data_IF_704004062402
#
_entry.id   IF_704004062402
#
_cell.length_a   1.000
_cell.length_b   1.000
_cell.length_c   1.000
_cell.angle_alpha   90.00
_cell.angle_beta   90.00
_cell.angle_gamma   90.00
#
_symmetry.space_group_name_H-M   'P 1'
#
loop_
_entity.id
_entity.type
_entity.pdbx_description
1 polymer ?
#
# COMPACT_ATOMS: atom_id res chain seq x y z
N UNK A 1 -27.37 -43.45 61.46
CA UNK A 1 -27.82 -43.05 59.84
C UNK A 1 -26.96 -41.78 59.67
N UNK A 2 -25.68 -41.79 59.25
CA UNK A 2 -24.64 -40.66 58.86
C UNK A 2 -24.68 -40.40 56.92
N UNK A 3 -25.64 -39.45 56.37
CA UNK A 3 -25.40 -39.54 54.88
C UNK A 3 -23.89 -38.65 54.87
N UNK A 4 -22.56 -39.32 53.98
CA UNK A 4 -21.71 -38.06 53.46
C UNK A 4 -22.06 -37.91 52.21
N UNK A 5 -21.97 -36.46 52.19
CA UNK A 5 -21.74 -35.91 50.84
C UNK A 5 -20.68 -35.65 49.89
N UNK A 6 -20.50 -36.67 49.20
CA UNK A 6 -19.30 -36.57 48.30
C UNK A 6 -19.62 -34.97 47.36
N UNK A 7 -18.71 -34.14 47.53
CA UNK A 7 -18.65 -33.18 46.85
C UNK A 7 -17.54 -33.25 45.16
N UNK A 8 -18.25 -33.44 44.20
CA UNK A 8 -17.52 -33.70 43.22
C UNK A 8 -16.56 -32.04 42.70
N UNK A 9 -15.51 -32.40 42.75
CA UNK A 9 -14.25 -31.25 42.55
C UNK A 9 -14.14 -31.01 40.79
N UNK A 10 -15.49 -30.27 40.06
CA UNK A 10 -15.21 -29.71 38.58
C UNK A 10 -13.73 -29.12 38.35
N UNK A 11 -12.72 -29.64 37.75
CA UNK A 11 -11.62 -29.03 37.30
C UNK A 11 -11.65 -28.26 35.64
N UNK A 12 -12.17 -27.19 35.63
CA UNK A 12 -12.48 -26.31 34.50
C UNK A 12 -10.71 -25.92 33.47
N UNK A 13 -10.29 -26.97 32.36
CA UNK A 13 -9.29 -26.94 32.16
C UNK A 13 -10.12 -25.75 30.84
N UNK A 14 -9.00 -24.49 31.06
CA UNK A 14 -8.97 -23.24 30.45
C UNK A 14 -7.96 -23.67 29.60
N UNK A 15 -8.35 -23.73 28.13
CA UNK A 15 -7.24 -23.74 27.47
C UNK A 15 -7.02 -22.35 26.88
N UNK A 16 -5.10 -22.26 27.23
CA UNK A 16 -4.81 -20.91 26.35
C UNK A 16 -4.73 -20.91 25.32
N UNK A 17 -4.95 -19.49 24.67
CA UNK A 17 -4.85 -19.52 22.66
C UNK A 17 -3.16 -20.07 22.52
N UNK A 18 -2.63 -20.73 21.91
CA UNK A 18 -2.13 -21.16 21.04
C UNK A 18 -2.13 -19.86 19.95
N UNK A 19 -0.77 -19.41 20.37
CA UNK A 19 -0.02 -18.51 19.69
C UNK A 19 0.75 -18.94 18.54
N UNK A 20 0.53 -18.88 17.29
CA UNK A 20 0.91 -19.24 15.74
C UNK A 20 2.35 -18.69 16.17
N UNK A 21 3.18 -20.32 16.21
CA UNK A 21 4.74 -19.62 15.94
C UNK A 21 5.06 -18.52 14.84
N UNK A 22 5.46 -17.27 14.32
CA UNK A 22 6.11 -16.99 13.32
C UNK A 22 6.77 -17.84 12.35
N UNK A 23 5.87 -17.65 11.05
CA UNK A 23 5.75 -18.29 9.98
C UNK A 23 7.26 -17.44 9.30
N UNK A 24 8.09 -18.41 8.18
CA UNK A 24 9.15 -18.25 7.95
C UNK A 24 8.77 -16.83 6.60
N UNK A 25 10.06 -16.19 6.03
CA UNK A 25 9.48 -15.24 4.98
C UNK A 25 9.29 -16.47 4.00
N UNK A 26 8.58 -15.82 3.13
CA UNK A 26 8.00 -16.72 1.80
C UNK A 26 8.78 -15.74 0.52
N UNK A 27 8.81 -16.76 -0.49
CA UNK A 27 8.87 -16.11 -1.89
C UNK A 27 8.25 -14.91 -2.41
N UNK A 28 8.09 -14.13 -3.20
CA UNK A 28 7.11 -13.34 -3.88
C UNK A 28 5.95 -14.24 -4.35
N UNK A 29 6.83 -14.96 -5.48
CA UNK A 29 5.57 -15.55 -6.17
C UNK A 29 4.79 -16.57 -5.18
N UNK A 30 5.05 -17.29 -4.27
CA UNK A 30 4.59 -18.13 -3.23
C UNK A 30 3.30 -16.89 -2.54
N UNK A 31 3.77 -15.78 -2.12
CA UNK A 31 2.72 -15.22 -1.79
C UNK A 31 1.85 -14.56 -2.54
N UNK A 32 2.24 -14.09 -3.80
CA UNK A 32 0.93 -14.04 -4.54
C UNK A 32 -0.02 -15.15 -4.77
N UNK A 33 0.18 -16.18 -4.86
CA UNK A 33 -0.18 -17.51 -5.04
C UNK A 33 -1.08 -18.27 -3.87
N UNK A 34 -1.25 -17.29 -2.76
CA UNK A 34 -1.39 -17.83 -1.24
C UNK A 34 -2.96 -18.11 -1.42
N UNK A 35 -3.56 -19.14 -1.40
CA UNK A 35 -5.28 -19.41 -0.92
C UNK A 35 -5.68 -18.54 0.03
N UNK A 36 -4.67 -18.02 0.91
CA UNK A 36 -4.87 -16.84 1.98
C UNK A 36 -5.70 -15.71 1.69
N UNK A 37 -4.90 -15.32 0.92
CA UNK A 37 -5.92 -13.94 0.21
C UNK A 37 -7.10 -14.25 -0.22
N UNK A 38 -7.46 -13.05 -0.08
CA UNK A 38 -8.74 -12.14 -0.61
C UNK A 38 -9.18 -12.32 -1.80
N UNK A 39 -9.97 -13.52 -2.48
CA UNK A 39 -10.61 -13.41 -3.77
C UNK A 39 -10.52 -12.60 -4.24
N UNK A 40 -11.14 -10.93 -4.11
CA UNK A 40 -11.53 -9.71 -4.45
C UNK A 40 -9.88 -9.05 -5.30
N UNK A 41 -9.15 -9.30 -3.95
CA UNK A 41 -7.55 -8.89 -4.13
C UNK A 41 -7.19 -9.94 -5.47
N UNK A 42 -7.30 -10.77 -5.05
CA UNK A 42 -6.67 -12.13 -6.21
C UNK A 42 -7.28 -11.52 -7.97
N UNK A 43 -8.21 -11.28 -7.67
CA UNK A 43 -8.56 -10.51 -9.03
C UNK A 43 -8.33 -9.35 -9.86
N UNK A 44 -7.41 -9.12 -8.65
CA UNK A 44 -6.65 -7.51 -9.62
C UNK A 44 -5.40 -8.39 -10.24
N UNK A 45 -4.63 -9.24 -9.43
CA UNK A 45 -3.58 -9.31 -9.97
C UNK A 45 -3.22 -9.52 -11.75
N UNK A 46 -4.17 -9.76 -12.89
CA UNK A 46 -4.09 -9.76 -13.77
C UNK A 46 -3.37 -7.86 -14.17
N UNK A 47 -4.29 -7.25 -13.65
CA UNK A 47 -3.91 -6.17 -13.92
C UNK A 47 -3.13 -5.31 -13.19
N UNK A 48 -2.29 -5.87 -12.11
CA UNK A 48 -1.20 -5.08 -11.30
C UNK A 48 0.31 -5.93 -11.56
N UNK A 49 0.42 -7.48 -12.03
CA UNK A 49 1.47 -7.65 -11.80
C UNK A 49 1.97 -8.19 -10.77
N UNK A 50 1.78 -8.46 -9.73
CA UNK A 50 2.21 -7.83 -8.32
C UNK A 50 3.72 -8.70 -8.23
N UNK A 51 4.02 -9.98 -8.53
CA UNK A 51 4.84 -10.46 -8.53
C UNK A 51 6.18 -9.74 -9.25
N UNK A 52 6.02 -9.24 -10.49
CA UNK A 52 6.52 -8.83 -11.31
C UNK A 52 7.05 -7.49 -11.12
N UNK A 53 6.16 -6.36 -10.36
CA UNK A 53 6.24 -5.35 -9.75
C UNK A 53 7.14 -5.56 -8.28
N UNK A 54 6.82 -6.15 -7.66
CA UNK A 54 7.50 -6.18 -6.40
C UNK A 54 8.72 -6.74 -6.54
N UNK A 55 8.96 -7.80 -7.74
CA UNK A 55 10.63 -8.15 -7.83
C UNK A 55 11.23 -6.81 -8.26
N UNK A 56 11.05 -6.21 -9.51
CA UNK A 56 11.22 -4.84 -10.15
C UNK A 56 11.83 -3.90 -8.79
N UNK A 57 10.95 -3.54 -8.16
CA UNK A 57 11.18 -2.65 -6.84
C UNK A 57 12.14 -2.99 -5.79
N UNK A 58 11.96 -4.44 -5.80
CA UNK A 58 13.44 -5.31 -5.07
C UNK A 58 12.90 -5.28 -3.38
N UNK A 59 11.59 -5.83 -3.52
CA UNK A 59 10.69 -6.10 -1.61
C UNK A 59 11.90 -7.73 -1.62
N UNK A 60 12.31 -7.72 -0.16
CA UNK A 60 12.94 -8.74 0.43
C UNK A 60 12.67 -8.87 1.78
N UNK A 61 12.93 -10.30 2.43
CA UNK A 61 12.57 -10.44 4.08
C UNK A 61 13.54 -9.52 4.83
N UNK A 62 12.48 -9.21 5.97
CA UNK A 62 13.36 -8.38 7.07
C UNK A 62 12.77 -6.72 6.38
N UNK A 63 12.70 -6.37 5.36
CA UNK A 63 12.74 -5.50 5.22
C UNK A 63 11.14 -4.39 6.22
N UNK A 64 11.53 -3.42 6.49
CA UNK A 64 10.39 -2.40 7.30
C UNK A 64 9.53 -1.85 5.93
N UNK A 65 8.79 -1.83 5.66
CA UNK A 65 7.77 -1.51 4.41
C UNK A 65 6.62 -0.36 4.80
N UNK A 66 6.64 0.19 4.07
CA UNK A 66 5.34 1.48 4.05
C UNK A 66 4.84 0.96 2.96
N UNK A 67 3.53 0.90 2.85
CA UNK A 67 1.93 0.64 2.26
C UNK A 67 0.99 1.87 2.73
N UNK A 68 1.44 2.63 1.37
CA UNK A 68 0.95 3.82 0.94
C UNK A 68 -0.67 3.79 0.71
N UNK A 69 -1.57 4.26 1.39
CA UNK A 69 -2.89 3.84 0.85
C UNK A 69 -3.80 2.50 0.57
N UNK A 70 -3.51 1.59 1.52
CA UNK A 70 -3.14 0.38 1.73
C UNK A 70 -4.43 -0.90 1.25
N UNK A 71 -5.58 0.00 0.61
CA UNK A 71 -6.45 0.21 -0.21
C UNK A 71 -6.79 -1.68 0.17
N UNK A 72 -7.92 -1.79 0.69
CA UNK A 72 -8.58 -3.65 0.98
C UNK A 72 -6.66 -4.37 1.22
N UNK A 73 -5.68 -3.88 1.86
CA UNK A 73 -4.42 -4.08 2.33
C UNK A 73 -4.31 -5.27 1.01
N UNK A 74 -4.16 -4.92 -0.41
CA UNK A 74 -3.63 -5.94 -1.33
C UNK A 74 -2.92 -5.98 -1.77
N UNK A 75 -1.77 -4.44 -1.38
CA UNK A 75 -0.03 -5.09 -0.90
C UNK A 75 0.10 -5.76 -0.13
N UNK A 76 -0.10 -5.56 1.10
CA UNK A 76 0.21 -5.90 2.82
C UNK A 76 0.08 -7.58 2.74
N UNK A 77 -1.39 -7.63 1.96
CA UNK A 77 -1.39 -9.30 1.54
C UNK A 77 -0.11 -9.99 1.36
N UNK A 78 0.63 -9.69 0.65
CA UNK A 78 1.97 -10.41 -0.46
C UNK A 78 2.83 -9.90 0.96
N UNK A 79 3.01 -8.36 0.96
CA UNK A 79 4.38 -7.60 1.47
C UNK A 79 4.72 -8.82 2.99
N UNK A 80 3.31 -8.76 4.00
CA UNK A 80 3.62 -9.17 4.86
C UNK A 80 4.20 -10.76 5.25
N UNK A 81 3.97 -11.64 4.54
CA UNK A 81 4.39 -12.86 4.58
C UNK A 81 5.87 -12.77 3.95
N UNK A 82 6.23 -11.98 2.66
CA UNK A 82 7.88 -12.05 1.98
C UNK A 82 8.63 -11.57 3.09
N UNK A 83 8.50 -10.02 3.82
CA UNK A 83 9.55 -9.61 4.77
C UNK A 83 9.33 -10.49 6.12
N UNK A 84 8.39 -11.72 6.37
CA UNK A 84 8.24 -12.58 7.50
C UNK A 84 8.72 -11.94 8.96
N UNK A 85 9.01 -12.54 9.77
CA UNK A 85 9.09 -11.96 11.27
C UNK A 85 9.85 -11.34 11.48
N UNK A 86 11.30 -10.79 10.73
CA UNK A 86 12.08 -9.86 10.99
C UNK A 86 11.45 -8.67 10.23
N UNK A 87 10.66 -8.70 9.19
CA UNK A 87 10.18 -7.67 8.71
C UNK A 87 8.99 -6.76 9.44
N UNK A 88 8.06 -5.98 8.78
CA UNK A 88 6.75 -5.09 9.33
C UNK A 88 6.52 -4.30 8.17
N UNK A 89 5.63 -4.46 8.23
CA UNK A 89 4.26 -3.65 7.51
C UNK A 89 3.68 -2.77 8.07
N UNK A 90 3.82 -1.37 7.69
CA UNK A 90 2.82 -0.68 8.52
C UNK A 90 2.45 -0.07 7.32
N UNK A 91 0.99 0.02 7.15
CA UNK A 91 -0.24 0.24 5.69
C UNK A 91 -0.93 1.55 6.72
N UNK A 92 -0.26 2.89 5.80
CA UNK A 92 -0.89 4.21 6.36
C UNK A 92 -2.08 4.56 5.25
N UNK A 93 -2.96 4.58 5.86
CA UNK A 93 -4.10 4.96 5.64
C UNK A 93 -4.91 6.62 5.77
N UNK A 94 -5.14 7.70 4.78
CA UNK A 94 -5.73 8.78 5.00
C UNK A 94 -7.10 8.59 5.73
N UNK A 95 -6.96 9.28 6.72
CA UNK A 95 -8.25 9.60 7.75
C UNK A 95 -9.49 9.60 6.58
N UNK A 96 -9.59 10.65 5.66
CA UNK A 96 -10.58 10.84 4.91
C UNK A 96 -10.94 9.52 4.48
N UNK A 97 -10.13 8.36 3.98
CA UNK A 97 -10.78 6.98 3.31
C UNK A 97 -10.83 6.02 4.24
N UNK A 98 -10.40 6.18 5.86
CA UNK A 98 -10.69 5.60 6.96
C UNK A 98 -12.16 5.04 7.46
N UNK A 99 -12.95 4.61 6.35
CA UNK A 99 -14.24 4.54 6.65
C UNK A 99 -14.49 3.08 7.59
N UNK A 100 -15.79 2.92 7.91
CA UNK A 100 -15.98 1.57 9.30
C UNK A 100 -15.49 0.52 8.19
N UNK A 101 -16.11 0.21 6.98
CA UNK A 101 -15.89 -0.98 6.09
C UNK A 101 -14.48 -1.12 6.19
N UNK A 102 -13.90 0.17 5.76
CA UNK A 102 -12.21 0.39 5.58
C UNK A 102 -11.29 -0.45 6.90
N UNK A 103 -12.24 0.11 7.90
CA UNK A 103 -11.28 -0.11 9.10
C UNK A 103 -11.84 -1.37 9.75
N UNK A 104 -12.82 -1.84 9.51
CA UNK A 104 -13.47 -3.37 9.39
C UNK A 104 -12.48 -4.31 9.43
N UNK A 105 -12.00 -4.40 7.92
CA UNK A 105 -11.24 -5.06 6.99
C UNK A 105 -9.44 -5.08 7.02
N UNK A 106 -9.51 -3.77 7.74
CA UNK A 106 -8.04 -3.58 8.03
C UNK A 106 -7.75 -4.18 9.59
N UNK A 107 -8.83 -4.21 10.44
CA UNK A 107 -8.75 -4.84 11.90
C UNK A 107 -8.24 -6.28 11.84
N UNK A 108 -9.11 -6.98 10.79
CA UNK A 108 -9.44 -8.21 10.66
C UNK A 108 -8.21 -8.81 10.01
N UNK A 109 -7.40 -7.77 9.00
CA UNK A 109 -6.49 -8.51 8.17
C UNK A 109 -5.28 -8.48 9.71
N UNK A 110 -5.03 -6.98 10.34
CA UNK A 110 -3.84 -7.01 11.15
C UNK A 110 -3.98 -7.94 12.07
N UNK A 111 -5.08 -8.52 12.65
CA UNK A 111 -5.53 -9.55 13.75
C UNK A 111 -4.55 -11.02 13.21
N UNK A 112 -4.65 -11.34 12.21
CA UNK A 112 -4.01 -12.18 11.25
C UNK A 112 -2.80 -12.34 11.25
N UNK A 113 -1.91 -10.99 10.79
CA UNK A 113 -0.21 -10.59 10.49
C UNK A 113 0.28 -9.47 11.50
N UNK A 114 1.18 -10.77 12.46
CA UNK A 114 1.43 -9.70 14.06
C UNK A 114 2.10 -8.75 13.35
N UNK A 115 3.08 -9.26 12.51
CA UNK A 115 4.02 -8.41 11.74
C UNK A 115 3.57 -6.85 10.71
N UNK A 116 2.28 -6.94 10.75
CA UNK A 116 1.90 -5.98 10.06
C UNK A 116 0.96 -4.65 11.16
N UNK A 117 0.79 -3.39 10.86
CA UNK A 117 0.01 -2.30 11.70
C UNK A 117 -0.45 -1.44 10.67
N UNK A 118 -1.68 -0.97 11.10
CA UNK A 118 -2.47 -0.01 10.38
C UNK A 118 -1.67 1.73 11.27
N UNK A 119 -1.76 2.81 10.53
CA UNK A 119 -1.94 3.74 11.21
C UNK A 119 -2.62 5.03 10.34
N UNK A 120 -3.17 5.66 10.73
CA UNK A 120 -3.69 6.95 9.86
C UNK A 120 -3.58 8.06 10.62
N UNK A 121 -3.88 9.14 9.83
CA UNK A 121 -3.44 10.37 9.86
C UNK A 121 -4.02 11.41 8.37
N UNK A 122 -4.91 12.70 8.69
CA UNK A 122 -4.81 13.32 7.43
C UNK A 122 -4.04 13.12 6.09
N UNK A 123 -4.55 13.56 5.12
CA UNK A 123 -3.94 12.71 3.58
C UNK A 123 -2.65 14.07 3.44
N UNK A 124 -3.08 15.72 3.85
CA UNK A 124 -2.85 16.77 3.74
C UNK A 124 -1.24 16.26 4.97
N UNK A 125 -1.22 16.08 5.77
CA UNK A 125 -0.20 15.68 7.23
C UNK A 125 0.11 14.41 7.38
N UNK A 126 0.22 13.43 6.72
CA UNK A 126 0.77 11.72 6.88
C UNK A 126 1.95 12.18 8.27
N UNK A 127 1.35 11.90 9.09
CA UNK A 127 2.14 11.35 10.00
C UNK A 127 2.95 10.00 10.23
N UNK A 128 4.39 9.78 9.74
CA UNK A 128 4.59 8.71 9.12
C UNK A 128 6.10 8.10 10.09
N UNK A 129 5.98 7.32 10.41
CA UNK A 129 7.56 7.18 11.31
C UNK A 129 8.97 7.82 10.62
N UNK A 130 9.62 8.23 11.16
CA UNK A 130 10.79 9.05 10.68
C UNK A 130 11.96 7.87 10.82
N UNK A 131 12.77 7.79 9.75
CA UNK A 131 14.11 7.02 9.16
C UNK A 131 13.34 5.38 9.36
N UNK A 132 12.10 5.04 9.08
CA UNK A 132 12.24 3.64 9.50
C UNK A 132 12.08 2.66 8.14
N UNK A 133 10.99 3.09 6.83
CA UNK A 133 11.22 2.75 6.14
C UNK A 133 12.13 1.90 5.20
N UNK A 134 12.57 0.56 5.02
CA UNK A 134 13.23 0.31 3.77
C UNK A 134 12.72 0.35 2.30
N UNK A 135 11.14 0.02 2.63
CA UNK A 135 10.64 -0.31 0.69
C UNK A 135 9.36 0.56 1.46
N UNK A 136 9.28 1.17 0.39
CA UNK A 136 7.47 1.88 -0.01
C UNK A 136 6.86 1.84 -1.15
N UNK A 137 5.65 1.61 -1.16
CA UNK A 137 4.93 1.83 -2.15
C UNK A 137 3.51 2.75 -2.11
N UNK A 138 3.42 2.95 -3.55
CA UNK A 138 2.46 4.19 -3.74
C UNK A 138 1.96 3.66 -5.45
N UNK A 139 0.66 3.12 -5.27
CA UNK A 139 0.03 2.61 -6.18
C UNK A 139 -1.74 2.92 -6.39
N UNK A 140 -1.81 4.12 -7.70
CA UNK A 140 -3.13 4.93 -8.30
C UNK A 140 -3.28 5.91 -7.33
N UNK A 141 -2.80 6.23 -6.52
CA UNK A 141 -3.12 7.59 -5.60
C UNK A 141 -1.75 8.86 -5.38
N UNK A 142 -1.12 8.73 -6.09
CA UNK A 142 0.17 10.03 -6.23
C UNK A 142 -0.53 11.20 -6.84
N UNK A 143 -1.15 11.31 -7.63
CA UNK A 143 -2.28 11.78 -8.76
C UNK A 143 -3.16 12.40 -7.41
N UNK A 144 -3.74 12.14 -6.61
CA UNK A 144 -4.76 12.64 -5.68
C UNK A 144 -3.75 13.42 -4.87
N UNK A 145 -2.71 13.58 -4.62
CA UNK A 145 -2.38 14.76 -4.42
C UNK A 145 -2.12 16.64 -4.75
N UNK A 146 -2.68 15.80 -6.15
CA UNK A 146 -3.27 17.24 -6.90
C UNK A 146 -4.88 17.51 -6.87
N UNK A 147 -5.30 16.56 -6.30
CA UNK A 147 -7.11 16.68 -6.07
C UNK A 147 -7.64 17.28 -5.11
N UNK A 148 -8.67 17.64 -5.37
CA UNK A 148 -9.19 18.61 -3.91
C UNK A 148 -10.90 18.12 -4.36
N UNK A 149 -11.34 17.78 -3.00
CA UNK A 149 -12.98 17.81 -3.09
C UNK A 149 -13.32 17.95 -2.04
N UNK A 150 -14.22 19.01 -1.76
CA UNK A 150 -14.63 19.20 -0.27
C UNK A 150 -15.94 18.07 0.50
N UNK A 151 -16.36 17.52 -0.55
CA UNK A 151 -16.84 16.60 -0.21
C UNK A 151 -16.77 15.22 0.56
N UNK A 152 -15.28 15.09 0.00
CA UNK A 152 -14.33 13.94 0.87
C UNK A 152 -13.55 14.06 1.93
N UNK A 153 -13.99 15.85 2.23
CA UNK A 153 -12.82 16.26 3.14
C UNK A 153 -11.41 16.37 2.48
N UNK A 154 -11.02 16.57 1.57
CA UNK A 154 -9.82 16.73 0.43
C UNK A 154 -9.34 17.80 0.57
N UNK A 155 -8.62 18.90 0.94
CA UNK A 155 -8.26 20.31 0.75
C UNK A 155 -6.97 20.51 -0.45
N UNK A 156 -6.70 21.48 -1.22
CA UNK A 156 -5.93 21.41 -1.75
C UNK A 156 -4.85 21.71 -0.72
N UNK A 157 -3.63 20.34 -1.36
CA UNK A 157 -2.46 19.83 -0.93
C UNK A 157 -1.24 20.75 -1.28
N UNK A 158 -0.22 20.71 -1.10
CA UNK A 158 1.51 20.83 -1.54
C UNK A 158 1.78 19.14 -1.86
N UNK A 159 1.85 18.75 -3.10
CA UNK A 159 2.67 17.07 -3.45
C UNK A 159 4.05 17.68 -2.63
N UNK A 160 4.67 18.64 -3.08
CA UNK A 160 5.91 18.69 -2.20
C UNK A 160 6.17 18.54 -0.82
N UNK A 161 5.15 18.87 0.08
CA UNK A 161 4.77 18.52 1.33
C UNK A 161 4.78 17.11 1.77
N UNK A 162 3.97 16.66 0.76
CA UNK A 162 3.63 15.23 0.84
C UNK A 162 4.85 14.28 1.04
N UNK A 163 5.67 14.73 -0.15
CA UNK A 163 6.66 13.97 -0.76
C UNK A 163 7.80 14.15 0.55
N UNK A 164 7.92 15.20 0.66
CA UNK A 164 8.72 15.43 2.20
C UNK A 164 8.86 14.90 3.68
N UNK A 165 7.38 14.39 3.68
CA UNK A 165 6.82 13.37 5.04
C UNK A 165 7.67 12.18 4.29
N UNK A 166 7.10 11.26 3.17
CA UNK A 166 8.08 10.49 2.93
C UNK A 166 9.50 10.19 3.05
N UNK A 167 9.54 10.99 2.13
CA UNK A 167 11.10 11.33 2.28
C UNK A 167 11.78 11.28 3.63
N UNK A 168 11.48 11.78 4.65
CA UNK A 168 11.32 11.52 6.26
C UNK A 168 10.99 10.50 6.80
N UNK A 169 10.15 9.81 6.37
CA UNK A 169 10.09 8.33 6.58
C UNK A 169 11.19 7.40 6.05
N UNK A 170 11.70 7.10 5.03
CA UNK A 170 12.39 6.38 4.66
C UNK A 170 13.95 6.60 4.94
N UNK A 171 14.86 5.29 4.94
CA UNK A 171 16.11 5.30 5.35
C UNK A 171 16.94 5.91 4.26
N UNK A 172 17.93 6.29 4.53
CA UNK A 172 19.17 6.50 3.41
C UNK A 172 19.61 5.07 2.39
N UNK A 173 19.22 5.15 1.18
CA UNK A 173 19.20 3.97 0.62
C UNK A 173 18.07 3.30 -0.21
N UNK A 174 16.84 3.68 0.82
CA UNK A 174 15.66 3.00 0.90
C UNK A 174 14.88 3.22 -0.66
N UNK A 175 14.33 2.51 -1.18
CA UNK A 175 13.29 1.90 -2.46
C UNK A 175 11.75 2.79 -2.20
N UNK A 176 10.88 3.66 -3.39
CA UNK A 176 9.78 3.93 -3.08
C UNK A 176 9.24 3.03 -4.86
N UNK A 177 8.19 2.41 -4.79
CA UNK A 177 7.39 1.91 -5.89
C UNK A 177 6.55 3.39 -6.16
N UNK A 178 6.73 3.48 -7.04
CA UNK A 178 5.36 4.83 -7.42
C UNK A 178 4.83 4.14 -9.01
N UNK A 179 3.47 4.12 -8.89
CA UNK A 179 2.42 3.30 -10.12
C UNK A 179 1.51 4.05 -9.94
N UNK A 180 1.37 4.72 -11.32
CA UNK A 180 0.26 5.67 -11.41
C UNK A 180 -0.20 5.23 -13.00
N UNK A 181 -1.87 6.24 -12.78
CA UNK A 181 -2.22 6.29 -14.13
C UNK A 181 -1.54 7.27 -15.20
N UNK A 182 -1.62 7.08 -16.49
CA UNK A 182 -0.97 8.05 -17.68
C UNK A 182 -2.21 9.10 -18.13
N UNK A 183 -1.56 10.28 -17.74
CA UNK A 183 -2.19 11.21 -18.53
C UNK A 183 -1.24 11.64 -19.47
N UNK A 184 -2.01 12.35 -20.70
CA UNK A 184 -1.29 13.16 -21.61
C UNK A 184 -0.66 14.41 -21.11
N UNK A 185 0.52 14.72 -21.39
CA UNK A 185 0.89 16.20 -21.35
C UNK A 185 0.23 17.12 -21.08
N UNK A 186 -0.04 17.86 -19.78
CA UNK A 186 -0.97 19.35 -20.19
C UNK A 186 -0.34 20.36 -19.15
N UNK A 187 -0.04 21.41 -19.17
CA UNK A 187 0.01 22.65 -18.13
C UNK A 187 -0.83 22.76 -17.03
N UNK A 188 -2.01 22.26 -16.65
CA UNK A 188 -2.84 22.30 -16.11
C UNK A 188 -3.26 20.85 -15.33
N UNK A 189 -2.15 20.41 -14.71
CA UNK A 189 -1.94 19.00 -14.01
C UNK A 189 -3.23 18.94 -13.21
N UNK A 190 -3.68 19.90 -12.44
CA UNK A 190 -4.80 19.78 -10.97
C UNK A 190 -5.80 19.76 -11.93
N UNK A 191 -6.40 20.75 -13.36
CA UNK A 191 -7.61 20.41 -13.67
C UNK A 191 -7.62 19.08 -14.83
N UNK A 192 -6.49 18.23 -14.87
CA UNK A 192 -6.39 16.83 -15.61
C UNK A 192 -6.87 16.05 -14.54
N UNK A 193 -5.99 16.73 -13.01
CA UNK A 193 -6.44 15.12 -12.15
C UNK A 193 -7.89 15.35 -11.59
N UNK A 194 -8.33 16.32 -11.74
CA UNK A 194 -9.86 16.78 -11.45
C UNK A 194 -11.02 16.14 -12.17
N UNK A 195 -10.43 16.08 -13.65
CA UNK A 195 -11.06 15.43 -14.80
C UNK A 195 -10.94 13.81 -14.73
N UNK A 196 -10.01 13.24 -14.77
CA UNK A 196 -9.30 12.06 -15.12
C UNK A 196 -8.77 10.83 -14.09
N UNK A 197 -8.45 11.75 -12.99
CA UNK A 197 -8.05 10.75 -12.20
C UNK A 197 -6.28 10.24 -12.51
N UNK A 198 -5.72 10.57 -13.44
CA UNK A 198 -4.45 10.69 -14.19
C UNK A 198 -3.42 11.59 -13.97
N UNK A 199 -2.46 11.04 -13.89
CA UNK A 199 -1.30 12.21 -14.15
C UNK A 199 -0.10 11.71 -14.55
N UNK A 200 0.90 13.33 -15.72
CA UNK A 200 1.59 13.11 -15.98
C UNK A 200 2.93 12.08 -15.70
N UNK A 201 3.42 11.42 -16.35
CA UNK A 201 4.99 10.79 -15.39
C UNK A 201 6.30 11.79 -15.70
N UNK A 202 5.84 12.96 -16.20
CA UNK A 202 6.79 13.92 -16.40
C UNK A 202 6.91 14.40 -14.83
N UNK A 203 5.55 15.08 -14.74
CA UNK A 203 5.32 15.93 -13.60
C UNK A 203 5.93 14.96 -12.72
N UNK A 204 5.37 13.98 -12.31
CA UNK A 204 6.32 12.65 -10.87
C UNK A 204 7.58 12.38 -11.33
N UNK A 205 7.83 12.99 -11.85
CA UNK A 205 9.62 12.49 -12.32
C UNK A 205 10.50 13.74 -11.48
N UNK A 206 9.48 15.04 -12.04
CA UNK A 206 9.94 16.63 -11.46
C UNK A 206 9.98 16.60 -9.89
N UNK A 207 8.86 15.88 -9.53
CA UNK A 207 7.88 16.44 -8.17
C UNK A 207 9.59 14.91 -6.95
N UNK A 208 9.24 14.03 -7.36
CA UNK A 208 10.40 13.45 -6.77
C UNK A 208 11.39 13.71 -6.87
N UNK A 209 11.77 14.11 -7.87
CA UNK A 209 13.76 14.76 -7.93
C UNK A 209 13.73 16.39 -6.99
N UNK A 210 12.50 16.85 -7.13
CA UNK A 210 12.74 18.68 -6.26
C UNK A 210 12.36 17.79 -4.85
N UNK A 211 11.85 16.45 -4.16
CA UNK A 211 12.01 16.06 -3.46
C UNK A 211 13.45 15.33 -2.70
N UNK A 212 14.15 15.05 -3.76
CA UNK A 212 15.65 14.92 -3.36
C UNK A 212 15.45 13.49 -3.80
N UNK A 213 14.61 12.72 -4.13
CA UNK A 213 15.20 11.05 -4.78
C UNK A 213 15.30 11.28 -6.02
N UNK A 214 16.65 9.99 -6.48
CA UNK A 214 16.86 9.72 -7.81
C UNK A 214 16.27 8.55 -8.01
N UNK A 215 15.32 8.41 -9.61
CA UNK A 215 15.10 7.87 -10.38
C UNK A 215 15.66 6.48 -10.54
N UNK A 216 15.96 5.30 -10.20
CA UNK A 216 16.89 4.09 -10.07
C UNK A 216 16.14 3.23 -10.97
N UNK A 217 15.16 3.43 -11.84
CA UNK A 217 14.48 2.59 -12.92
C UNK A 217 13.29 2.58 -12.96
N UNK A 218 12.46 2.28 -14.70
CA UNK A 218 11.19 2.56 -14.74
C UNK A 218 10.95 1.19 -15.51
N UNK A 219 9.48 0.88 -15.71
CA UNK A 219 9.53 -0.22 -16.45
C UNK A 219 8.17 -0.26 -17.20
N UNK A 220 7.89 -0.73 -18.21
CA UNK A 220 6.86 -0.67 -19.52
C UNK A 220 5.63 -2.48 -19.23
N UNK A 221 6.08 -2.59 -18.02
CA UNK A 221 5.45 -4.19 -17.88
C UNK A 221 3.97 -3.70 -17.03
N UNK A 222 3.35 -2.54 -16.99
CA UNK A 222 1.48 -1.95 -16.64
C UNK A 222 1.92 -1.03 -17.58
N UNK A 223 2.22 -0.94 -18.88
CA UNK A 223 1.80 -0.09 -19.95
C UNK A 223 0.56 -0.30 -20.73
N UNK A 224 -0.45 -0.28 -21.36
CA UNK A 224 -1.11 -0.61 -22.39
C UNK A 224 -1.42 0.85 -23.13
N UNK A 225 -1.37 0.35 -24.87
CA UNK A 225 -1.11 1.68 -25.81
C UNK A 225 -2.67 1.56 -26.46
N UNK A 226 -3.38 1.03 -26.22
CA UNK A 226 -5.25 0.99 -26.15
C UNK A 226 -5.64 1.82 -25.02
N UNK A 227 -5.35 2.11 -23.56
CA UNK A 227 -5.48 3.07 -23.13
C UNK A 227 -5.58 4.96 -24.24
N UNK A 228 -6.59 5.33 -23.81
CA UNK A 228 -7.21 6.76 -24.52
C UNK A 228 -6.38 8.22 -23.85
N UNK A 229 -6.78 7.47 -22.49
CA UNK A 229 -5.94 8.52 -21.54
C UNK A 229 -7.03 9.68 -21.31
N UNK A 230 -8.03 9.57 -21.84
CA UNK A 230 -8.88 10.82 -21.28
C UNK A 230 -10.49 10.07 -21.08
N UNK A 231 -10.29 8.81 -20.32
CA UNK A 231 -11.44 8.05 -19.28
C UNK A 231 -11.09 8.16 -18.29
N UNK A 232 -11.97 8.35 -17.29
CA UNK A 232 -11.50 8.38 -16.09
C UNK A 232 -11.14 6.64 -15.57
N UNK A 233 -10.21 6.29 -14.82
CA UNK A 233 -9.93 4.69 -14.31
C UNK A 233 -10.87 3.99 -13.86
N UNK A 234 -11.96 4.35 -13.11
CA UNK A 234 -13.14 4.11 -12.60
C UNK A 234 -13.96 3.68 -13.92
N UNK A 235 -14.07 4.08 -14.77
CA UNK A 235 -15.09 3.51 -16.01
C UNK A 235 -15.12 2.69 -16.29
N UNK A 236 -15.92 1.77 -16.03
CA UNK A 236 -16.11 0.30 -16.47
C UNK A 236 -15.34 0.11 -18.04
N UNK A 237 -15.31 0.71 -18.90
CA UNK A 237 -14.19 0.27 -20.27
C UNK A 237 -13.20 0.02 -20.01
N UNK A 238 -12.54 0.81 -19.11
CA UNK A 238 -11.35 1.15 -18.86
C UNK A 238 -10.41 0.42 -17.25
N UNK A 239 -11.62 0.33 -16.41
CA UNK A 239 -11.07 -0.10 -15.37
C UNK A 239 -9.98 -1.79 -14.95
N UNK A 240 -9.11 -1.53 -14.47
CA UNK A 240 -8.34 -2.35 -14.11
C UNK A 240 -7.26 -2.14 -15.33
N UNK A 241 -7.38 -1.87 -16.62
CA UNK A 241 -6.07 -1.82 -17.55
C UNK A 241 -5.91 -0.25 -18.18
N UNK A 242 -5.90 0.58 -17.28
CA UNK A 242 -5.26 1.93 -17.54
C UNK A 242 -4.16 1.73 -18.04
N UNK A 243 -3.61 2.68 -18.62
CA UNK A 243 -2.02 2.69 -19.07
C UNK A 243 -1.48 3.30 -17.95
N UNK A 244 -0.21 2.48 -17.00
CA UNK A 244 0.29 2.93 -15.85
C UNK A 244 1.86 3.02 -16.07
N UNK A 245 2.59 3.90 -15.24
CA UNK A 245 3.83 3.97 -15.63
C UNK A 245 4.47 2.89 -13.96
N UNK A 246 5.41 2.83 -14.12
CA UNK A 246 5.74 1.79 -12.34
C UNK A 246 7.70 2.65 -12.92
N UNK A 247 7.95 3.37 -11.95
CA UNK A 247 8.75 3.61 -11.72
C UNK A 247 9.18 3.52 -9.88
N UNK A 248 10.50 3.56 -9.90
CA UNK A 248 11.67 3.16 -8.92
C UNK A 248 12.29 4.64 -8.64
N UNK A 249 12.19 4.54 -7.72
CA UNK A 249 12.93 5.76 -6.61
C UNK A 249 13.85 5.23 -5.85
N UNK A 250 14.82 6.14 -5.51
CA UNK A 250 15.65 5.84 -4.30
C UNK A 250 15.83 7.21 -3.11
N UNK A 251 15.99 6.53 -2.28
CA UNK A 251 16.21 8.04 -1.53
C UNK A 251 18.03 7.94 -1.39
N UNK A 252 19.00 9.08 -1.42
CA UNK A 252 19.99 8.49 -1.90
C UNK A 252 20.89 8.95 -0.32
N UNK A 253 22.23 7.55 0.00
CA UNK A 253 22.95 7.39 1.06
C UNK A 253 22.95 8.51 1.88
#
# INVERSE_FOLDING_TARGET
MRLTKLAALSIVLTAAPVVAAPQPPVTIAAAVASPARRPDNVKLDEGRKPAAVLKFLGLRPGMNVLDLFGANAYWAEIEAPVVGPKGHVTVWQPTQFYRDKTKQSFGEFAAKHPNVSIVTSPFEAPALPKNYADFVILNDNYHDTYWQNEKYGIPKMDPNAFLKAIYAAMKPGAVIGVIDHVALPNDDVRATVEKFHRIDPEVVKADFKRAGFVLAGSSDMLRNPADPHSTDPFDESIKGKTDRFVFKFRKPR
#
